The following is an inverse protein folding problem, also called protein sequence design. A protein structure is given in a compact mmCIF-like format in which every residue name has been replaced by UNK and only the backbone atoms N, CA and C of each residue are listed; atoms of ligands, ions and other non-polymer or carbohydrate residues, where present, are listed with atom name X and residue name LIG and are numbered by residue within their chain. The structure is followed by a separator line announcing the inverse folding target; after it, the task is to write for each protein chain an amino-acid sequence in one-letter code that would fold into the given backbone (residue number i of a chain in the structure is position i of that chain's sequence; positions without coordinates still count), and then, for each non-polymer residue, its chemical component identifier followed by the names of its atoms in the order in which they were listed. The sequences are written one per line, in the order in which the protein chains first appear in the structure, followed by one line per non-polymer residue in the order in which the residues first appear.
data_IF_784157422265
#
_entry.id   IF_784157422265
#
_cell.length_a   1.000
_cell.length_b   1.000
_cell.length_c   1.000
_cell.angle_alpha   90.00
_cell.angle_beta   90.00
_cell.angle_gamma   90.00
#
_symmetry.space_group_name_H-M   'P 1'
#
loop_
_entity.id
_entity.type
_entity.pdbx_description
1 polymer ?
#
# COMPACT_ATOMS: atom_id res chain seq x y z
N UNK A 1 -11.66 -10.74 13.66
CA UNK A 1 -13.10 -10.21 12.27
C UNK A 1 -12.46 -9.51 11.65
N UNK A 2 -11.82 -9.64 10.33
CA UNK A 2 -11.34 -9.11 9.21
C UNK A 2 -11.99 -7.99 8.48
N UNK A 3 -12.37 -6.92 9.72
CA UNK A 3 -12.93 -5.78 8.61
C UNK A 3 -12.17 -4.78 7.79
N UNK A 4 -12.96 -4.61 6.83
CA UNK A 4 -12.54 -3.59 5.38
C UNK A 4 -13.37 -2.73 5.37
N UNK A 5 -12.50 -1.33 5.07
CA UNK A 5 -13.03 -0.70 4.46
C UNK A 5 -12.94 0.02 3.06
N UNK A 6 -13.68 0.67 2.36
CA UNK A 6 -13.86 1.35 1.12
C UNK A 6 -13.92 2.50 1.07
N UNK A 7 -13.30 3.39 0.74
CA UNK A 7 -13.29 4.53 0.13
C UNK A 7 -13.27 4.94 -1.39
N UNK A 8 -14.10 5.42 -1.80
CA UNK A 8 -14.49 5.60 -3.48
C UNK A 8 -15.11 7.11 -3.61
N UNK A 9 -14.60 7.41 -5.25
CA UNK A 9 -15.15 8.92 -5.13
C UNK A 9 -15.94 8.71 -6.55
N UNK A 10 -16.14 7.39 -6.91
CA UNK A 10 -17.26 6.96 -7.98
C UNK A 10 -16.18 6.19 -9.15
N UNK A 11 -15.08 6.65 -9.61
CA UNK A 11 -14.21 6.38 -10.50
C UNK A 11 -12.45 5.40 -10.05
N UNK A 12 -12.57 6.23 -8.61
CA UNK A 12 -11.38 5.85 -8.12
C UNK A 12 -11.85 4.95 -6.88
N UNK A 13 -11.49 3.65 -6.14
CA UNK A 13 -11.56 2.75 -5.35
C UNK A 13 -10.76 1.91 -4.36
N UNK A 14 -10.72 2.30 -3.52
CA UNK A 14 -9.30 1.69 -2.52
C UNK A 14 -10.34 0.91 -1.06
N UNK A 15 -9.86 -0.10 -1.39
CA UNK A 15 -10.68 -1.34 -0.27
C UNK A 15 -9.46 -1.63 0.61
N UNK A 16 -9.28 -1.65 1.51
CA UNK A 16 -8.23 -1.95 2.94
C UNK A 16 -8.93 -2.56 3.93
N UNK A 17 -8.34 -4.02 4.20
CA UNK A 17 -8.52 -4.93 5.60
C UNK A 17 -7.84 -4.70 6.70
N UNK A 18 -8.39 -4.73 7.85
CA UNK A 18 -8.04 -4.52 9.11
C UNK A 18 -6.46 -4.79 9.47
N UNK A 19 -6.09 -5.59 8.68
CA UNK A 19 -4.57 -6.37 8.74
C UNK A 19 -3.54 -5.88 7.47
N UNK A 20 -4.02 -4.37 6.76
CA UNK A 20 -3.82 -3.75 5.92
C UNK A 20 -3.42 -3.85 4.50
N UNK A 21 -3.71 -5.06 4.22
CA UNK A 21 -4.04 -5.71 3.10
C UNK A 21 -5.49 -5.62 2.12
N UNK A 22 -5.10 -4.88 0.47
CA UNK A 22 -6.32 -4.10 -0.06
C UNK A 22 -5.37 -4.24 -1.34
N UNK A 23 -6.55 -3.37 -2.01
CA UNK A 23 -6.47 -3.44 -3.61
C UNK A 23 -6.94 -1.67 -3.74
N UNK A 24 -6.45 -0.86 -4.98
CA UNK A 24 -7.04 -0.02 -5.59
C UNK A 24 -7.32 -0.30 -6.93
N UNK A 25 -8.39 0.62 -7.36
CA UNK A 25 -8.72 0.48 -8.52
C UNK A 25 -9.47 1.35 -9.63
N UNK A 26 -9.33 1.76 -10.28
CA UNK A 26 -9.42 3.14 -11.36
C UNK A 26 -10.61 2.04 -12.29
N UNK A 27 -11.69 2.41 -12.21
CA UNK A 27 -12.91 2.27 -13.64
C UNK A 27 -12.66 0.93 -13.89
N UNK A 28 -12.31 -0.05 -12.73
CA UNK A 28 -12.22 -1.66 -13.10
C UNK A 28 -11.15 -2.16 -13.26
N UNK A 29 -10.36 -1.30 -13.31
CA UNK A 29 -8.92 -1.77 -13.55
C UNK A 29 -7.64 -1.38 -12.49
N UNK A 30 -7.73 -2.64 -11.94
CA UNK A 30 -6.71 -3.04 -10.50
C UNK A 30 -5.13 -2.33 -10.34
N UNK A 31 -4.85 -1.45 -9.86
CA UNK A 31 -3.73 -0.45 -9.42
C UNK A 31 -2.88 -1.58 -9.08
N UNK A 32 -3.15 -1.93 -7.95
CA UNK A 32 -2.04 -2.78 -7.26
C UNK A 32 -2.26 -4.42 -6.66
N UNK A 33 -1.68 -5.39 -6.90
CA UNK A 33 -1.56 -6.71 -6.54
C UNK A 33 -2.83 -6.54 -5.57
N UNK A 34 -3.51 -7.56 -5.44
CA UNK A 34 -4.71 -8.15 -4.51
C UNK A 34 -5.48 -8.95 -4.98
N UNK A 35 -5.12 -10.70 -4.20
CA UNK A 35 -5.60 -11.91 -4.09
C UNK A 35 -5.58 -12.89 -2.64
N UNK A 36 -7.17 -12.48 -2.56
CA UNK A 36 -7.90 -13.26 -1.37
C UNK A 36 -7.21 -14.32 -0.83
N UNK A 37 -6.68 -15.13 -1.90
CA UNK A 37 -6.03 -16.21 -1.21
C UNK A 37 -4.61 -16.49 -1.33
N UNK A 38 -4.06 -15.25 -1.59
CA UNK A 38 -2.83 -15.43 -1.72
C UNK A 38 -2.15 -15.64 -0.33
N UNK A 39 -0.68 -16.42 0.34
CA UNK A 39 -0.07 -16.75 1.01
C UNK A 39 0.63 -15.62 1.87
N UNK A 40 0.85 -14.77 0.84
CA UNK A 40 2.12 -13.36 1.10
C UNK A 40 0.68 -12.37 1.36
N UNK A 41 0.89 -11.55 2.33
CA UNK A 41 0.11 -10.41 2.00
C UNK A 41 0.64 -9.19 1.12
N UNK A 42 -0.62 -8.62 0.31
CA UNK A 42 -0.22 -7.71 -0.73
C UNK A 42 -0.99 -6.25 -0.44
N UNK A 43 -0.94 -5.72 -0.92
CA UNK A 43 -1.15 -4.14 -0.86
C UNK A 43 0.11 -3.40 -1.15
N UNK A 44 -0.16 -1.84 -0.87
CA UNK A 44 0.61 -0.73 -0.80
C UNK A 44 1.20 -0.80 0.87
N UNK A 45 2.87 -1.14 1.11
CA UNK A 45 3.24 -1.60 1.93
C UNK A 45 4.43 -0.87 2.19
N UNK A 46 4.48 0.12 3.36
CA UNK A 46 5.57 1.17 3.95
C UNK A 46 6.75 0.37 4.77
N UNK A 47 7.82 -0.38 4.08
CA UNK A 47 9.11 -0.73 5.47
C UNK A 47 9.94 -0.03 6.04
N UNK A 48 9.97 0.20 7.13
CA UNK A 48 10.52 1.28 8.21
C UNK A 48 11.80 0.25 8.38
N UNK A 49 12.96 0.18 8.60
CA UNK A 49 14.72 0.30 9.05
C UNK A 49 14.95 1.24 10.01
N UNK A 50 15.29 0.74 10.96
CA UNK A 50 16.30 1.75 11.81
C UNK A 50 17.42 1.51 11.49
N UNK A 51 18.51 2.25 11.49
CA UNK A 51 19.88 2.16 10.77
C UNK A 51 20.40 2.01 11.57
N UNK A 52 20.60 1.95 12.65
CA UNK A 52 21.29 2.22 14.22
C UNK A 52 21.17 1.00 14.32
N UNK A 53 20.12 -0.13 15.05
CA UNK A 53 19.70 -0.94 15.42
C UNK A 53 19.57 -2.13 14.42
N UNK A 54 19.82 -2.03 13.12
CA UNK A 54 19.09 -2.82 12.23
C UNK A 54 17.87 -3.20 12.20
N UNK A 55 16.68 -3.07 13.12
CA UNK A 55 15.42 -3.54 13.05
C UNK A 55 14.61 -2.96 12.24
N UNK A 56 13.55 -4.21 11.74
CA UNK A 56 12.92 -3.48 10.64
C UNK A 56 11.43 -3.90 11.17
N UNK A 57 10.41 -3.12 10.34
CA UNK A 57 8.81 -3.17 10.46
C UNK A 57 8.36 -2.37 9.30
N UNK A 58 6.91 -2.91 9.69
CA UNK A 58 5.93 -1.77 8.48
C UNK A 58 5.11 -1.67 9.13
N UNK A 59 4.41 -0.64 8.01
CA UNK A 59 3.54 0.53 8.36
C UNK A 59 2.26 -0.41 9.37
N UNK A 60 2.05 -1.59 8.51
CA UNK A 60 1.05 -2.29 8.48
C UNK A 60 1.24 -3.72 9.16
N UNK A 61 0.15 -4.36 10.33
CA UNK A 61 1.24 -5.11 10.92
C UNK A 61 1.11 -6.99 9.17
N UNK A 62 2.61 -7.11 9.23
CA UNK A 62 3.16 -8.21 8.36
C UNK A 62 3.12 -9.47 9.65
N UNK A 63 3.22 -9.25 10.31
CA UNK A 63 3.61 -10.03 11.83
C UNK A 63 2.61 -10.53 12.54
N UNK A 64 1.78 -11.39 13.49
CA UNK A 64 1.18 -11.76 14.39
C UNK A 64 1.44 -11.30 15.43
N UNK A 65 2.13 -9.95 15.77
CA UNK A 65 2.06 -8.96 16.58
C UNK A 65 0.96 -7.62 16.45
N UNK A 66 -0.10 -7.65 16.79
CA UNK A 66 -1.17 -7.17 16.72
C UNK A 66 -1.45 -6.17 18.10
N UNK A 67 -0.93 -6.24 18.52
CA UNK A 67 -1.21 -6.31 20.01
C UNK A 67 -1.29 -4.89 19.94
N UNK A 68 -0.47 -4.11 19.43
CA UNK A 68 -0.11 -2.71 19.44
C UNK A 68 -0.22 -1.43 18.15
N UNK A 69 -1.35 -2.39 17.14
CA UNK A 69 -2.12 -1.49 16.32
C UNK A 69 -3.05 -1.24 16.34
N UNK A 70 -3.18 -0.11 16.14
CA UNK A 70 -4.52 0.66 16.50
C UNK A 70 -5.23 0.97 14.95
N UNK A 71 -6.96 0.86 14.49
CA UNK A 71 -7.43 0.61 13.22
C UNK A 71 -8.14 2.14 13.34
N UNK A 72 -8.23 2.73 12.32
CA UNK A 72 -9.78 3.15 12.56
C UNK A 72 -9.91 3.47 11.07
N UNK A 73 -11.47 3.33 10.94
CA UNK A 73 -12.30 3.10 9.72
C UNK A 73 -13.01 4.47 9.37
N UNK A 74 -13.14 5.26 8.73
CA UNK A 74 -14.31 6.28 8.63
C UNK A 74 -14.68 5.93 6.59
N UNK A 75 -15.82 6.61 6.63
CA UNK A 75 -16.07 6.49 5.15
C UNK A 75 -14.92 7.72 4.29
N UNK A 76 -14.50 8.60 4.62
CA UNK A 76 -13.41 9.28 4.11
C UNK A 76 -12.11 8.80 4.14
N UNK A 77 -11.70 7.97 4.62
CA UNK A 77 -10.10 7.42 5.72
C UNK A 77 -10.08 6.33 6.18
N UNK A 78 -8.74 5.95 5.99
CA UNK A 78 -8.55 4.32 6.74
C UNK A 78 -7.36 4.69 7.00
N UNK A 79 -7.12 4.40 8.64
CA UNK A 79 -5.75 4.97 9.24
C UNK A 79 -5.45 4.14 10.26
N UNK A 80 -4.08 3.24 9.79
CA UNK A 80 -3.59 3.00 10.84
C UNK A 80 -2.71 3.56 12.00
N UNK A 81 -2.51 2.51 13.24
CA UNK A 81 -1.43 3.80 14.39
C UNK A 81 -0.51 2.45 14.96
N UNK A 82 0.41 2.67 14.98
CA UNK A 82 1.52 1.24 15.76
C UNK A 82 2.88 1.75 16.05
N UNK A 83 2.97 1.28 17.20
CA UNK A 83 4.66 1.28 17.75
C UNK A 83 5.62 0.76 17.83
N UNK A 84 6.53 1.00 17.25
CA UNK A 84 7.50 -0.30 17.71
C UNK A 84 9.04 0.69 18.60
N UNK A 85 9.05 -0.04 19.32
CA UNK A 85 9.59 0.60 20.49
C UNK A 85 9.29 2.12 20.54
N UNK A 86 10.12 3.20 20.41
CA UNK A 86 10.03 4.68 20.71
C UNK A 86 9.20 5.13 19.74
N UNK A 87 9.42 4.54 18.53
CA UNK A 87 8.76 5.37 17.02
C UNK A 87 7.62 5.02 16.88
N UNK A 88 6.44 5.65 17.00
CA UNK A 88 5.30 5.57 16.47
C UNK A 88 4.78 5.82 15.19
N UNK A 89 4.35 4.79 14.45
CA UNK A 89 4.22 4.95 13.27
C UNK A 89 2.82 5.30 12.88
N UNK A 90 2.49 6.52 11.97
CA UNK A 90 0.58 6.64 11.45
C UNK A 90 1.20 6.18 10.04
N UNK A 91 -0.18 5.52 9.57
CA UNK A 91 -0.32 5.56 8.14
C UNK A 91 -1.85 6.32 7.77
N UNK A 92 -2.59 6.82 7.22
CA UNK A 92 -3.63 7.65 6.54
C UNK A 92 -3.96 7.31 5.28
N UNK A 93 -5.01 6.87 4.51
CA UNK A 93 -4.96 6.25 3.14
C UNK A 93 -6.54 7.52 3.06
N UNK A 94 -6.36 8.14 2.04
CA UNK A 94 -7.25 8.65 1.14
C UNK A 94 -7.71 8.89 0.49
N UNK A 95 -9.06 8.73 -0.61
CA UNK A 95 -9.41 9.00 -1.71
C UNK A 95 -9.02 10.91 -2.16
N UNK A 96 -8.92 11.00 -3.22
CA UNK A 96 -9.14 12.05 -3.76
C UNK A 96 -10.41 12.62 -4.07
N UNK A 97 -11.01 13.81 -3.65
CA UNK A 97 -12.68 13.78 -4.30
C UNK A 97 -13.59 14.03 -5.19
N UNK A 98 -12.42 14.83 -6.59
CA UNK A 98 -12.31 14.84 -7.76
C UNK A 98 -11.63 14.67 -8.63
N UNK A 99 -10.60 13.91 -8.41
CA UNK A 99 -9.18 13.37 -9.31
C UNK A 99 -8.79 11.30 -8.72
N UNK A 100 -8.90 10.85 -10.10
CA UNK A 100 -8.46 9.57 -9.22
C UNK A 100 -7.49 9.07 -9.22
N UNK A 101 -6.64 10.19 -7.38
CA UNK A 101 -5.92 10.01 -6.98
C UNK A 101 -5.83 9.18 -5.43
N UNK A 102 -4.78 8.20 -4.71
CA UNK A 102 -4.87 7.90 -3.92
C UNK A 102 -3.73 8.49 -2.88
N UNK A 103 -3.79 8.99 -1.59
CA UNK A 103 -2.82 9.72 -0.75
C UNK A 103 -2.61 8.82 0.12
N UNK A 104 -1.49 8.26 0.60
CA UNK A 104 -1.24 7.76 1.55
C UNK A 104 -0.29 8.92 1.96
N UNK A 105 -0.61 9.12 3.46
CA UNK A 105 0.57 9.98 4.47
C UNK A 105 0.95 8.67 5.60
N UNK A 106 2.62 8.99 5.85
CA UNK A 106 3.30 8.44 6.32
C UNK A 106 3.63 9.19 7.72
N UNK A 107 3.60 9.15 8.95
CA UNK A 107 4.03 9.92 9.68
C UNK A 107 4.75 8.92 10.68
N UNK A 108 5.95 9.35 10.90
CA UNK A 108 6.79 9.35 12.04
C UNK A 108 7.44 9.96 13.34
N UNK A 109 7.16 9.34 14.48
CA UNK A 109 7.15 10.10 15.51
C UNK A 109 8.10 9.20 16.26
N UNK A 110 9.17 10.10 16.80
CA UNK A 110 9.96 9.45 17.81
C UNK A 110 10.03 9.80 19.35
N UNK A 111 9.35 8.75 20.04
CA UNK A 111 8.84 8.86 21.60
C UNK A 111 10.02 9.17 22.58
N UNK A 112 11.18 8.49 22.08
CA UNK A 112 12.25 8.54 23.12
C UNK A 112 13.24 9.82 23.08
N UNK A 113 14.32 9.70 23.87
CA UNK A 113 15.10 10.77 24.32
C UNK A 113 16.78 10.57 22.73
N UNK A 114 16.46 9.47 22.65
CA UNK A 114 17.51 9.76 21.47
C UNK A 114 17.32 10.40 20.01
N UNK A 115 18.21 10.42 19.17
CA UNK A 115 17.93 10.69 17.69
C UNK A 115 17.76 9.14 17.11
N UNK A 116 16.87 8.95 16.03
CA UNK A 116 16.79 7.62 15.58
C UNK A 116 17.11 8.05 14.03
N UNK A 117 17.59 7.41 13.27
CA UNK A 117 17.78 7.65 11.84
C UNK A 117 17.01 6.44 11.40
N UNK A 118 16.17 6.40 10.36
CA UNK A 118 15.38 5.75 9.43
C UNK A 118 15.40 5.73 8.04
N UNK A 119 15.29 4.21 7.57
CA UNK A 119 15.15 4.17 6.08
C UNK A 119 14.18 3.45 5.89
N UNK A 120 13.52 4.04 4.97
CA UNK A 120 11.50 3.95 4.78
C UNK A 120 11.95 3.40 2.88
N UNK A 121 10.86 2.26 2.88
CA UNK A 121 10.82 1.90 1.19
C UNK A 121 9.40 1.51 1.13
N UNK A 122 8.95 2.11 0.03
CA UNK A 122 7.39 1.78 -0.46
C UNK A 122 7.52 0.81 -0.92
N UNK A 123 6.55 -0.19 -0.86
CA UNK A 123 6.66 -1.44 -1.91
C UNK A 123 5.24 -1.35 -2.15
N UNK A 124 4.38 -1.91 -3.65
CA UNK A 124 3.51 -2.57 -4.28
C UNK A 124 3.84 -2.97 -5.29
N UNK A 125 2.69 -4.15 -6.14
CA UNK A 125 3.22 -4.74 -7.32
C UNK A 125 2.22 -3.95 -8.05
N UNK A 126 2.33 -3.37 -9.04
CA UNK A 126 1.40 -2.67 -10.08
C UNK A 126 0.93 -3.59 -11.08
N UNK A 127 -0.47 -3.77 -11.50
CA UNK A 127 -0.95 -4.62 -12.12
C UNK A 127 -1.54 -3.91 -13.61
N UNK A 128 -2.47 -3.02 -13.77
CA UNK A 128 -2.66 -2.84 -14.87
C UNK A 128 -3.26 -2.82 -15.80
N UNK A 129 -4.75 -3.81 -15.21
CA UNK A 129 -5.14 -4.73 -15.80
C UNK A 129 -6.49 -5.09 -14.79
N UNK A 130 -7.56 -5.89 -16.11
CA UNK A 130 -9.06 -6.24 -15.32
C UNK A 130 -8.54 -6.87 -14.08
N UNK A 131 -8.84 -7.31 -13.06
CA UNK A 131 -8.81 -8.38 -11.75
C UNK A 131 -9.01 -9.67 -12.23
N UNK A 132 -9.73 -10.33 -13.24
CA UNK A 132 -9.37 -11.56 -13.61
C UNK A 132 -8.21 -12.28 -14.43
N UNK A 133 -7.98 -10.89 -15.17
CA UNK A 133 -6.63 -11.62 -16.29
C UNK A 133 -5.40 -11.24 -15.61
N UNK A 134 -5.22 -10.96 -14.26
CA UNK A 134 -4.38 -10.78 -12.76
C UNK A 134 -4.43 -12.21 -12.59
N UNK A 135 -5.72 -12.29 -11.89
CA UNK A 135 -5.97 -13.89 -11.28
C UNK A 135 -5.57 -15.53 -12.42
N UNK A 136 -5.92 -15.03 -13.71
CA UNK A 136 -5.55 -16.35 -14.28
C UNK A 136 -4.18 -16.15 -14.52
N UNK A 137 -3.23 -15.48 -14.73
CA UNK A 137 -1.94 -15.61 -15.28
C UNK A 137 -0.83 -14.88 -14.59
N UNK A 138 -0.64 -14.44 -13.79
CA UNK A 138 0.04 -13.41 -12.97
C UNK A 138 1.72 -13.15 -12.96
N UNK A 139 2.16 -14.37 -13.71
CA UNK A 139 3.95 -13.84 -13.88
C UNK A 139 3.58 -13.39 -15.34
N UNK A 140 2.34 -13.71 -16.41
CA UNK A 140 2.29 -13.36 -17.75
C UNK A 140 2.09 -12.09 -17.85
N UNK A 141 1.24 -11.44 -17.05
CA UNK A 141 0.87 -9.67 -16.78
C UNK A 141 1.47 -8.98 -16.58
N UNK A 142 2.97 -9.55 -15.58
CA UNK A 142 4.19 -9.05 -15.78
C UNK A 142 5.03 -8.50 -16.34
N UNK A 143 4.97 -9.39 -17.46
CA UNK A 143 5.31 -9.14 -18.79
C UNK A 143 5.25 -7.23 -19.04
N UNK A 144 4.16 -7.45 -19.24
CA UNK A 144 3.33 -6.21 -19.59
C UNK A 144 3.57 -4.40 -19.06
N UNK A 145 4.13 -4.67 -17.62
CA UNK A 145 4.00 -3.71 -16.81
C UNK A 145 5.85 -2.93 -16.84
N UNK A 146 6.11 -1.73 -17.56
CA UNK A 146 6.97 -1.15 -17.48
C UNK A 146 7.41 -0.22 -16.46
N UNK A 147 8.28 0.20 -15.92
CA UNK A 147 8.78 1.60 -15.51
C UNK A 147 9.91 2.34 -15.97
N UNK A 148 9.56 3.54 -15.42
CA UNK A 148 10.18 4.95 -15.78
C UNK A 148 10.52 5.98 -14.55
N UNK A 149 11.89 6.17 -14.52
CA UNK A 149 11.75 6.96 -13.46
C UNK A 149 11.55 8.70 -14.29
N UNK A 150 10.79 9.43 -13.18
CA UNK A 150 10.89 10.77 -14.28
C UNK A 150 11.49 11.72 -12.71
N UNK A 151 11.50 12.81 -13.58
CA UNK A 151 12.40 13.78 -12.60
C UNK A 151 11.16 13.89 -10.96
N UNK A 152 11.94 14.57 -9.88
CA UNK A 152 11.63 14.78 -8.88
C UNK A 152 10.63 13.63 -7.95
N UNK A 153 11.46 12.28 -8.09
CA UNK A 153 11.19 11.24 -6.79
C UNK A 153 9.80 10.56 -7.89
N UNK A 154 9.27 10.53 -9.33
CA UNK A 154 8.29 9.98 -9.81
C UNK A 154 8.76 9.09 -10.53
N UNK A 155 7.76 8.12 -10.49
CA UNK A 155 8.14 6.82 -11.08
C UNK A 155 6.18 6.65 -11.75
N UNK A 156 6.52 6.73 -13.58
CA UNK A 156 5.61 6.24 -14.42
C UNK A 156 5.59 4.78 -14.67
N UNK A 157 4.51 4.33 -14.18
CA UNK A 157 4.03 3.16 -14.74
C UNK A 157 3.30 2.34 -15.82
N UNK A 158 3.62 1.74 -16.82
CA UNK A 158 2.83 1.92 -17.81
C UNK A 158 2.35 0.04 -18.37
N UNK A 159 1.59 0.00 -18.30
CA UNK A 159 1.20 -1.31 -19.13
C UNK A 159 0.83 -1.32 -20.73
N UNK A 160 1.92 -2.01 -21.34
CA UNK A 160 2.16 -2.43 -22.99
C UNK A 160 0.78 -3.03 -23.20
N UNK A 161 0.11 -2.72 -24.67
CA UNK A 161 -0.71 -3.09 -25.24
C UNK A 161 -0.39 -4.80 -25.59
N UNK A 162 -1.15 -5.55 -25.76
CA UNK A 162 -0.84 -6.79 -26.17
C UNK A 162 -0.98 -6.68 -27.37
N UNK A 163 -0.39 -7.57 -28.55
CA UNK A 163 -0.77 -8.04 -30.06
C UNK A 163 -0.81 -6.31 -30.94
N UNK A 164 0.03 -5.20 -29.98
CA UNK A 164 0.76 -4.10 -31.43
C UNK A 164 2.13 -3.99 -31.12
N UNK A 165 2.89 -4.83 -32.19
CA UNK A 165 4.31 -4.09 -33.03
C UNK A 165 4.11 -2.89 -32.98
#
# INVERSE_FOLDING_TARGET
MNEANTISNGNYTICTKSNGEGFSKYKGILINRFKETADKKQGIIFYIKNVSNKRIWTNIPIDKRQDKLKVSFTPSETKFTRTDGNIETKTKIIACANDPVEIRRLELKNNGNMEETLEITNYFEPVLSKPEQDYAHQAFNNLFITFENLEKDNILVKRKKRGVN
#
